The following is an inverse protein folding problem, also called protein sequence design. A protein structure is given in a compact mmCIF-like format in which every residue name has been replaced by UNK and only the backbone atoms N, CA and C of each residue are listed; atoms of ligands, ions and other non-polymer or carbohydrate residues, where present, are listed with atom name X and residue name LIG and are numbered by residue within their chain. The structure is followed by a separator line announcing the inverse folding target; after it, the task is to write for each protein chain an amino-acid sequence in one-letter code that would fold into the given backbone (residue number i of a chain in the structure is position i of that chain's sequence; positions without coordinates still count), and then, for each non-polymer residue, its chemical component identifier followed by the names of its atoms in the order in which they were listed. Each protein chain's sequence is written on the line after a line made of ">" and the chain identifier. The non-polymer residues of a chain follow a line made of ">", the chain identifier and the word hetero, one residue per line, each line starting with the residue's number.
data_IF_740348834272
#
_entry.id   IF_740348834272
#
_cell.length_a   1.000
_cell.length_b   1.000
_cell.length_c   1.000
_cell.angle_alpha   90.00
_cell.angle_beta   90.00
_cell.angle_gamma   90.00
#
_symmetry.space_group_name_H-M   'P 1'
#
loop_
_entity.id
_entity.type
_entity.pdbx_description
1 polymer ?
#
# COMPACT_ATOMS: atom_id res chain seq x y z
N UNK A 1 -0.01 0.13 11.33
CA UNK A 1 -0.25 -0.81 11.93
C UNK A 1 0.42 -1.19 12.71
N UNK A 2 1.25 -0.52 14.25
CA UNK A 2 2.08 -1.84 14.55
C UNK A 2 1.84 -3.20 15.28
N UNK A 3 2.73 -4.09 14.68
CA UNK A 3 2.51 -5.06 15.05
C UNK A 3 3.11 -5.73 16.00
N UNK A 4 3.51 -5.00 17.02
CA UNK A 4 4.44 -5.56 18.43
C UNK A 4 5.43 -5.52 17.80
N UNK A 5 6.26 -4.39 17.03
CA UNK A 5 7.80 -3.78 17.02
C UNK A 5 7.48 -2.87 18.35
N UNK A 6 8.73 -3.37 18.90
CA UNK A 6 9.53 -2.59 19.80
C UNK A 6 10.81 -1.86 19.59
N UNK A 7 11.06 -0.98 20.11
CA UNK A 7 12.45 0.04 20.37
C UNK A 7 13.45 -1.02 20.60
N UNK A 8 13.12 -1.87 21.62
CA UNK A 8 14.37 -3.01 21.81
C UNK A 8 14.74 -4.09 20.86
N UNK A 9 13.92 -4.10 20.17
CA UNK A 9 13.64 -5.01 19.11
C UNK A 9 15.82 -5.22 18.30
N UNK A 10 15.88 -3.90 18.35
CA UNK A 10 17.07 -3.50 17.35
C UNK A 10 18.35 -2.68 18.00
N UNK A 11 19.72 -2.38 17.33
CA UNK A 11 20.04 -1.07 17.69
C UNK A 11 19.44 0.31 16.88
N UNK A 12 19.36 -0.17 16.28
CA UNK A 12 17.93 1.08 15.59
C UNK A 12 16.74 0.24 15.23
N UNK A 13 15.65 0.90 14.92
CA UNK A 13 14.48 0.15 15.00
C UNK A 13 13.77 1.67 13.91
N UNK A 14 13.42 1.50 13.05
CA UNK A 14 12.92 2.57 11.81
C UNK A 14 11.28 1.74 11.45
N UNK A 15 9.93 3.03 12.06
CA UNK A 15 8.67 2.80 10.88
C UNK A 15 8.57 3.88 10.12
N UNK A 16 7.77 2.72 9.35
CA UNK A 16 7.26 3.81 8.17
C UNK A 16 5.83 4.23 8.18
N UNK A 17 5.22 5.47 8.56
CA UNK A 17 4.50 6.25 8.68
C UNK A 17 3.66 5.66 9.68
N UNK A 18 2.34 6.67 10.11
CA UNK A 18 1.26 6.77 11.09
C UNK A 18 1.46 5.41 11.63
N UNK A 19 1.29 4.96 13.09
CA UNK A 19 0.76 4.11 13.74
C UNK A 19 2.04 3.84 14.78
N UNK A 20 3.17 4.22 14.89
CA UNK A 20 4.08 4.39 15.85
C UNK A 20 4.96 6.06 16.62
N UNK A 21 4.87 5.64 17.51
CA UNK A 21 5.68 7.40 18.03
C UNK A 21 7.26 6.91 18.42
N UNK A 22 7.98 7.81 17.66
CA UNK A 22 9.46 7.91 17.60
C UNK A 22 9.69 8.66 19.06
N UNK A 23 10.85 7.60 19.80
CA UNK A 23 11.11 8.14 20.81
C UNK A 23 10.24 7.40 21.99
N UNK A 24 9.39 6.05 21.24
CA UNK A 24 8.59 5.63 22.61
C UNK A 24 8.64 3.97 21.89
N UNK A 25 8.17 4.19 20.63
CA UNK A 25 8.12 2.44 20.23
C UNK A 25 9.06 2.48 19.39
N UNK A 26 9.43 3.34 18.79
CA UNK A 26 10.63 3.34 17.81
C UNK A 26 11.55 3.93 18.07
N UNK A 27 12.72 3.94 17.32
CA UNK A 27 13.74 5.28 17.41
C UNK A 27 13.57 6.15 16.77
N UNK A 28 13.19 6.05 15.58
CA UNK A 28 12.98 7.06 14.04
C UNK A 28 11.35 6.40 13.26
N UNK A 29 10.56 7.41 12.64
CA UNK A 29 9.56 7.53 12.40
C UNK A 29 10.47 7.99 10.91
N UNK A 30 9.75 7.51 9.84
CA UNK A 30 9.92 8.16 8.74
C UNK A 30 8.40 8.49 8.21
N UNK A 31 7.99 9.64 7.96
CA UNK A 31 6.92 10.52 7.18
C UNK A 31 6.49 9.66 5.65
N UNK A 32 5.02 9.32 5.42
CA UNK A 32 4.92 8.17 4.13
C UNK A 32 3.88 9.05 3.39
N UNK A 33 3.28 10.21 3.95
CA UNK A 33 2.12 10.96 3.28
C UNK A 33 2.66 11.85 2.71
N UNK A 34 2.49 11.58 1.27
CA UNK A 34 2.75 12.32 -0.05
C UNK A 34 2.47 14.00 0.39
N UNK A 35 3.77 14.75 -0.51
CA UNK A 35 3.99 16.55 0.20
C UNK A 35 5.12 16.79 0.41
N UNK A 36 5.27 17.85 1.18
CA UNK A 36 6.65 18.43 1.57
C UNK A 36 7.08 17.51 2.59
N UNK A 37 6.17 16.90 3.36
CA UNK A 37 6.58 15.99 4.63
C UNK A 37 7.26 14.82 4.05
N UNK A 38 6.99 14.17 3.00
CA UNK A 38 7.28 13.03 2.41
C UNK A 38 8.46 12.70 2.53
N UNK A 39 9.08 11.05 3.37
CA UNK A 39 10.64 11.43 3.59
C UNK A 39 11.06 12.17 4.81
N UNK A 40 10.33 12.53 5.51
CA UNK A 40 10.98 13.52 6.87
C UNK A 40 11.36 12.29 7.62
N UNK A 41 12.20 12.44 8.80
CA UNK A 41 12.70 11.38 9.70
C UNK A 41 12.23 12.17 10.93
N UNK A 42 11.64 11.69 11.19
CA UNK A 42 10.93 12.01 12.58
C UNK A 42 11.88 11.11 14.27
N UNK A 43 12.04 12.37 14.76
CA UNK A 43 12.65 11.80 16.06
C UNK A 43 12.26 11.40 17.40
N UNK A 44 11.07 12.51 17.34
CA UNK A 44 9.99 12.86 18.39
C UNK A 44 8.68 12.83 17.72
N UNK A 45 8.11 12.06 18.34
CA UNK A 45 5.94 11.89 17.91
C UNK A 45 5.56 11.13 16.90
N UNK A 46 5.10 11.21 16.48
CA UNK A 46 4.40 10.81 15.44
C UNK A 46 3.95 10.92 13.81
N UNK A 47 4.14 9.94 12.86
CA UNK A 47 3.88 10.54 11.20
C UNK A 47 2.25 11.17 11.16
N UNK A 48 1.78 11.69 10.36
CA UNK A 48 0.54 12.36 9.60
C UNK A 48 -0.31 11.55 9.67
N UNK A 49 -1.41 11.32 10.51
CA UNK A 49 -2.62 10.18 10.57
C UNK A 49 -3.06 9.82 9.36
N UNK A 50 -2.90 8.74 8.65
CA UNK A 50 -3.55 7.88 7.50
C UNK A 50 -5.37 8.68 7.73
N UNK A 51 -6.07 9.51 6.53
CA UNK A 51 -6.76 9.27 6.10
C UNK A 51 -8.07 8.65 5.78
N UNK A 52 -7.58 7.34 5.51
CA UNK A 52 -8.35 6.57 4.68
C UNK A 52 -8.80 6.65 3.76
N UNK A 53 -8.65 7.96 2.87
CA UNK A 53 -8.83 8.61 1.22
C UNK A 53 -7.79 8.39 0.52
N UNK A 54 -8.17 7.74 -0.54
CA UNK A 54 -7.26 7.37 -1.78
C UNK A 54 -6.79 8.94 -2.59
N UNK A 55 -5.74 9.38 -2.78
CA UNK A 55 -5.29 10.58 -3.28
C UNK A 55 -6.10 10.50 -4.81
N UNK A 56 -6.62 11.17 -5.57
CA UNK A 56 -7.21 12.23 -6.76
C UNK A 56 -6.40 11.65 -7.59
N UNK A 57 -6.44 10.73 -8.49
CA UNK A 57 -5.39 10.70 -9.97
C UNK A 57 -6.56 10.63 -11.36
N UNK A 58 -6.49 11.87 -11.98
CA UNK A 58 -7.44 11.84 -13.02
C UNK A 58 -8.65 11.84 -13.10
N UNK A 59 -9.21 13.00 -11.90
CA UNK A 59 -10.55 12.55 -11.64
C UNK A 59 -11.18 11.69 -10.58
N UNK A 60 -10.20 10.57 -10.59
CA UNK A 60 -10.72 8.97 -9.70
C UNK A 60 -10.30 9.14 -8.70
N UNK A 61 -10.85 8.86 -7.55
CA UNK A 61 -10.37 8.73 -5.84
C UNK A 61 -10.44 7.43 -5.60
N UNK A 62 -11.51 7.42 -4.66
CA UNK A 62 -12.20 5.92 -3.93
C UNK A 62 -12.36 5.03 -5.00
N UNK A 63 -13.10 4.68 -6.19
CA UNK A 63 -13.32 4.01 -7.39
C UNK A 63 -11.45 3.34 -8.06
N UNK A 64 -11.00 4.23 -7.65
CA UNK A 64 -9.67 3.31 -8.08
C UNK A 64 -9.07 2.36 -7.43
N UNK A 65 -9.79 2.10 -5.98
CA UNK A 65 -9.20 1.23 -4.75
C UNK A 65 -10.00 0.08 -4.93
N UNK A 66 -10.29 -1.20 -5.08
CA UNK A 66 -11.17 -2.53 -5.10
C UNK A 66 -10.59 -3.37 -4.01
N UNK A 67 -12.02 -3.25 -3.18
CA UNK A 67 -11.74 -3.55 -1.52
C UNK A 67 -12.53 -5.24 -1.44
N UNK A 68 -12.48 -6.09 -1.07
CA UNK A 68 -13.16 -7.57 -0.73
C UNK A 68 -14.56 -7.35 -0.28
N UNK A 69 -15.48 -7.76 -1.26
CA UNK A 69 -17.02 -7.71 -0.62
C UNK A 69 -17.18 -8.71 0.36
N UNK A 70 -16.36 -10.07 0.76
CA UNK A 70 -16.50 -11.03 1.81
C UNK A 70 -14.96 -11.16 2.06
N UNK A 71 -15.33 -12.15 3.10
CA UNK A 71 -14.49 -12.80 3.67
C UNK A 71 -14.06 -14.35 2.47
N UNK A 72 -12.66 -14.68 2.27
CA UNK A 72 -12.26 -15.76 1.47
C UNK A 72 -10.89 -16.22 0.71
N UNK A 73 -10.83 -16.91 0.17
CA UNK A 73 -9.68 -17.21 -0.86
C UNK A 73 -9.42 -16.44 -1.67
N UNK A 74 -8.92 -15.01 -2.36
CA UNK A 74 -8.76 -14.56 -3.40
C UNK A 74 -8.00 -15.28 -4.70
N UNK A 75 -8.40 -15.37 -5.62
CA UNK A 75 -8.20 -15.94 -6.97
C UNK A 75 -7.96 -15.29 -8.08
N UNK A 76 -7.11 -14.64 -8.88
CA UNK A 76 -6.30 -13.82 -9.49
C UNK A 76 -7.42 -14.29 -11.26
N UNK A 77 -7.66 -13.35 -11.55
CA UNK A 77 -7.88 -13.87 -13.20
C UNK A 77 -7.13 -13.04 -14.02
N UNK A 78 -6.04 -11.61 -13.29
CA UNK A 78 -5.88 -11.05 -14.15
C UNK A 78 -4.15 -10.93 -13.69
N UNK A 79 -3.35 -9.89 -14.26
CA UNK A 79 -2.19 -9.78 -13.60
C UNK A 79 -1.70 -8.28 -13.24
N UNK A 80 -0.94 -7.75 -12.56
CA UNK A 80 -0.46 -6.21 -12.42
C UNK A 80 -0.23 -6.10 -14.24
N UNK A 81 -0.49 -4.93 -14.97
CA UNK A 81 -0.18 -4.29 -16.24
C UNK A 81 -1.29 -4.78 -16.95
N UNK A 82 -2.64 -5.36 -16.61
CA UNK A 82 -3.23 -5.61 -18.12
C UNK A 82 -4.03 -4.12 -17.87
N UNK A 83 -4.73 -4.16 -19.06
CA UNK A 83 -5.53 -2.76 -19.33
C UNK A 83 -7.04 -3.85 -18.91
N UNK A 84 -7.83 -3.22 -18.22
CA UNK A 84 -8.94 -3.66 -17.58
C UNK A 84 -10.03 -2.35 -18.32
N UNK A 85 -11.63 -2.80 -18.44
CA UNK A 85 -12.57 -1.65 -19.01
C UNK A 85 -13.07 -2.04 -17.10
N UNK A 86 -13.72 -0.65 -16.87
CA UNK A 86 -15.24 -0.94 -15.79
C UNK A 86 -15.92 -2.09 -16.22
N UNK A 87 -15.92 -2.86 -14.83
CA UNK A 87 -17.13 -3.79 -15.28
C UNK A 87 -15.98 -5.00 -15.42
N UNK A 88 -14.81 -5.22 -15.88
CA UNK A 88 -13.91 -6.28 -16.11
C UNK A 88 -13.67 -6.78 -14.54
N UNK A 89 -13.97 -8.02 -14.66
CA UNK A 89 -13.58 -9.49 -13.78
C UNK A 89 -12.20 -9.49 -13.22
N UNK A 90 -11.18 -9.37 -12.17
CA UNK A 90 -10.34 -9.37 -11.95
C UNK A 90 -9.56 -10.76 -11.37
N UNK A 91 -10.59 -11.21 -10.51
CA UNK A 91 -10.53 -11.96 -9.37
C UNK A 91 -11.87 -12.81 -9.55
N UNK A 92 -11.96 -13.67 -8.46
CA UNK A 92 -12.95 -14.16 -7.42
C UNK A 92 -12.33 -14.25 -5.99
N UNK A 93 -13.21 -14.22 -5.33
CA UNK A 93 -13.24 -14.30 -3.90
C UNK A 93 -14.45 -15.93 -3.59
N UNK A 94 -13.57 -16.83 -3.09
CA UNK A 94 -14.02 -18.36 -2.75
C UNK A 94 -14.22 -18.56 -1.47
N UNK A 95 -15.51 -18.39 -1.15
CA UNK A 95 -15.82 -18.74 0.23
C UNK A 95 -15.72 -19.72 0.70
N UNK A 96 -16.05 -20.36 2.17
CA UNK A 96 -15.70 -21.60 2.74
C UNK A 96 -16.68 -22.90 2.30
N UNK A 97 -18.10 -21.96 2.08
CA UNK A 97 -19.57 -23.10 1.52
C UNK A 97 -19.66 -23.35 -0.17
N UNK A 98 -18.82 -22.99 -0.69
CA UNK A 98 -18.47 -23.15 -2.00
C UNK A 98 -18.73 -21.66 -3.17
N UNK A 99 -19.23 -20.69 -2.86
CA UNK A 99 -19.87 -19.76 -3.37
C UNK A 99 -18.52 -18.80 -3.59
N UNK A 100 -18.92 -18.49 -5.25
CA UNK A 100 -17.63 -17.40 -5.57
C UNK A 100 -18.50 -16.37 -5.94
N UNK A 101 -17.33 -15.39 -5.53
CA UNK A 101 -17.89 -13.47 -5.79
C UNK A 101 -16.78 -12.93 -6.45
N UNK A 102 -17.21 -12.60 -7.60
CA UNK A 102 -16.82 -11.82 -8.67
C UNK A 102 -15.76 -10.64 -8.22
N UNK A 103 -14.74 -10.46 -8.21
CA UNK A 103 -13.96 -8.97 -7.84
C UNK A 103 -13.40 -8.17 -9.31
N UNK A 104 -14.78 -6.97 -9.46
CA UNK A 104 -15.11 -6.52 -10.82
C UNK A 104 -14.24 -5.18 -10.46
N UNK A 105 -13.79 -4.31 -11.38
CA UNK A 105 -13.21 -2.83 -11.44
C UNK A 105 -14.36 -1.91 -11.91
N UNK A 106 -14.12 -0.80 -11.38
CA UNK A 106 -14.99 -0.04 -11.40
C UNK A 106 -14.71 0.66 -12.28
N UNK A 107 -13.34 1.43 -12.97
CA UNK A 107 -12.60 2.18 -13.76
C UNK A 107 -12.14 1.24 -14.87
N UNK A 108 -12.20 2.12 -16.14
CA UNK A 108 -11.15 2.15 -17.38
C UNK A 108 -9.94 2.27 -16.46
N UNK A 109 -8.27 1.54 -16.97
CA UNK A 109 -7.32 1.81 -17.05
C UNK A 109 -6.13 0.69 -16.54
N UNK A 110 -5.12 0.77 -15.79
CA UNK A 110 -4.40 -0.49 -15.95
C UNK A 110 -4.27 -0.57 -14.31
N UNK A 111 -4.11 -2.65 -14.18
CA UNK A 111 -4.43 -2.82 -12.84
C UNK A 111 -3.23 -2.56 -12.09
N UNK A 112 -2.92 -1.61 -11.78
CA UNK A 112 -1.70 -1.56 -11.48
C UNK A 112 -1.06 -2.34 -9.90
N UNK A 113 -2.25 -2.84 -9.18
CA UNK A 113 -1.81 -3.11 -7.83
C UNK A 113 -2.88 -4.48 -7.65
N UNK A 114 -2.84 -5.51 -7.42
CA UNK A 114 -3.22 -7.13 -7.36
C UNK A 114 -2.98 -7.95 -5.93
N UNK A 115 -3.66 -8.19 -5.37
CA UNK A 115 -3.20 -9.02 -4.13
C UNK A 115 -2.84 -10.11 -4.59
N UNK A 116 -1.86 -11.30 -4.12
CA UNK A 116 -1.36 -11.67 -4.89
C UNK A 116 -2.53 -13.94 -4.63
N UNK A 117 -2.40 -14.25 -5.22
CA UNK A 117 -3.43 -15.63 -5.57
C UNK A 117 -2.93 -16.41 -4.41
N UNK A 118 -4.41 -16.59 -3.91
CA UNK A 118 -4.59 -18.04 -2.98
C UNK A 118 -4.64 -17.23 -1.17
N UNK A 119 -4.27 -15.54 -1.51
CA UNK A 119 -4.48 -15.02 -0.25
C UNK A 119 -5.82 -15.19 0.66
N UNK A 120 -5.96 -15.55 1.80
CA UNK A 120 -7.37 -15.07 2.34
C UNK A 120 -7.70 -13.39 3.18
N UNK A 121 -8.54 -13.09 2.67
CA UNK A 121 -9.06 -11.95 2.78
C UNK A 121 -10.02 -11.90 3.39
N UNK A 122 -10.57 -10.75 4.48
CA UNK A 122 -11.89 -10.25 4.98
C UNK A 122 -11.97 -9.82 4.20
N UNK A 123 -13.72 -9.25 4.62
CA UNK A 123 -14.11 -8.28 3.80
C UNK A 123 -14.10 -7.02 4.22
N UNK A 124 -14.18 -5.85 3.28
CA UNK A 124 -13.15 -4.94 3.12
C UNK A 124 -11.98 -4.88 2.78
N UNK A 125 -10.86 -5.94 2.87
CA UNK A 125 -9.76 -5.84 2.97
C UNK A 125 -9.27 -5.53 1.42
N UNK A 126 -7.88 -4.32 0.83
CA UNK A 126 -7.93 -4.08 -0.15
C UNK A 126 -7.13 -4.89 -0.80
N UNK A 127 -7.81 -4.98 -1.82
CA UNK A 127 -7.78 -6.07 -3.05
C UNK A 127 -6.76 -6.02 -4.53
N UNK A 128 -7.07 -4.61 -4.83
CA UNK A 128 -6.82 -4.13 -6.20
C UNK A 128 -6.66 -2.55 -6.01
N UNK A 129 -5.71 -2.49 -7.13
CA UNK A 129 -5.94 -0.76 -7.61
C UNK A 129 -5.72 -0.56 -8.58
N UNK A 130 -6.60 0.55 -9.21
CA UNK A 130 -6.75 1.04 -11.05
C UNK A 130 -5.92 1.90 -11.39
N UNK A 131 -5.29 2.56 -11.94
CA UNK A 131 -4.81 3.61 -12.39
C UNK A 131 -5.28 4.14 -14.20
N UNK A 132 -6.12 5.44 -13.63
CA UNK A 132 -6.91 5.58 -15.31
C UNK A 132 -6.17 5.79 -16.09
N UNK A 133 -4.53 6.18 -16.21
CA UNK A 133 -3.45 6.68 -16.97
C UNK A 133 -3.03 5.37 -17.15
N UNK A 134 -3.30 5.09 -19.15
CA UNK A 134 -2.76 3.72 -19.78
C UNK A 134 -1.29 4.47 -19.84
N UNK A 135 -1.29 5.74 -20.00
CA UNK A 135 0.20 6.10 -20.45
C UNK A 135 1.47 5.40 -19.21
N UNK A 136 0.39 5.35 -18.25
CA UNK A 136 1.85 4.71 -17.26
C UNK A 136 2.06 3.61 -17.24
N UNK A 137 1.62 2.80 -17.70
CA UNK A 137 2.11 1.09 -17.69
C UNK A 137 3.00 0.78 -17.87
N UNK A 138 4.50 1.14 -18.13
CA UNK A 138 5.60 1.10 -18.24
C UNK A 138 6.11 1.29 -16.27
N UNK A 139 5.12 2.22 -15.77
CA UNK A 139 5.83 2.62 -14.53
C UNK A 139 4.89 1.68 -13.69
N UNK A 140 4.31 0.90 -13.88
CA UNK A 140 3.70 -0.80 -13.01
C UNK A 140 4.61 -1.46 -11.85
N UNK A 141 6.29 -1.60 -13.31
CA UNK A 141 6.91 -2.08 -12.81
C UNK A 141 8.39 -1.83 -12.19
N UNK A 142 8.32 0.08 -11.92
CA UNK A 142 9.37 0.64 -11.34
C UNK A 142 8.78 1.14 -9.79
N UNK A 143 9.83 1.31 -9.42
CA UNK A 143 9.83 2.20 -7.93
C UNK A 143 9.05 3.08 -8.00
N UNK A 144 8.14 3.61 -7.07
CA UNK A 144 7.48 4.88 -7.04
C UNK A 144 8.67 6.11 -6.44
N UNK A 145 8.18 7.25 -7.18
CA UNK A 145 9.17 8.48 -6.10
C UNK A 145 9.02 8.35 -4.92
N UNK A 146 7.73 7.99 -4.49
CA UNK A 146 7.65 7.65 -2.82
C UNK A 146 8.38 6.87 -2.32
N UNK A 147 8.40 5.66 -2.63
CA UNK A 147 9.05 4.38 -2.53
C UNK A 147 10.59 4.85 -2.37
N UNK A 148 11.25 5.65 -3.30
CA UNK A 148 12.81 6.14 -3.26
C UNK A 148 12.51 7.17 -2.38
N UNK A 149 11.68 7.75 -2.06
CA UNK A 149 12.30 9.32 -1.80
C UNK A 149 12.48 8.38 -0.31
N UNK A 150 11.39 7.30 0.18
CA UNK A 150 11.07 6.68 1.45
C UNK A 150 12.38 5.74 2.17
N UNK A 151 13.05 5.14 1.10
CA UNK A 151 14.14 4.18 0.69
C UNK A 151 15.39 5.36 0.92
N UNK A 152 15.22 6.58 0.63
CA UNK A 152 16.77 7.24 0.95
C UNK A 152 16.70 7.93 2.64
N UNK A 153 15.44 8.25 2.77
CA UNK A 153 15.21 8.08 4.15
C UNK A 153 16.00 6.83 5.19
N UNK A 154 15.95 6.06 5.18
CA UNK A 154 16.20 4.78 5.49
C UNK A 154 17.66 4.26 5.08
N UNK A 155 18.10 5.34 4.09
CA UNK A 155 19.14 4.89 4.07
C UNK A 155 20.49 5.93 4.75
N UNK A 156 19.80 6.98 4.75
CA UNK A 156 20.75 8.14 5.59
C UNK A 156 20.26 7.70 6.99
N UNK A 157 19.51 7.03 7.66
CA UNK A 157 19.33 6.49 9.34
C UNK A 157 20.21 5.08 8.80
N UNK A 158 20.45 4.44 8.33
CA UNK A 158 21.15 3.41 8.58
C UNK A 158 22.75 4.02 8.64
N UNK A 159 23.26 4.46 7.22
CA UNK A 159 24.77 5.16 7.43
C UNK A 159 25.12 6.18 8.67
N UNK A 160 23.80 6.96 9.35
CA UNK A 160 24.59 7.37 10.31
C UNK A 160 24.40 6.56 11.16
N UNK A 161 23.71 5.95 11.59
CA UNK A 161 24.21 4.40 12.82
C UNK A 161 25.44 3.64 12.83
N UNK A 162 26.13 3.56 11.61
CA UNK A 162 26.80 2.85 10.93
C UNK A 162 28.37 3.31 11.32
N UNK A 163 28.46 4.88 11.30
CA UNK A 163 29.04 5.83 11.50
C UNK A 163 29.38 6.28 12.99
N UNK A 164 28.52 6.15 14.13
CA UNK A 164 28.77 6.47 15.60
C UNK A 164 29.57 5.32 16.08
#
# INVERSE_FOLDING_TARGET
>A
RNLGTRRDMAPLTIALGPGFTAGEDVDVVVETKRGHRLGRIIREGAAIPNTGIPGVIAGYGAERVIHAQAAGIFKNMRVIGDIVEAGDTIAEIWQEDGTKLLVQTQITGILRGLLRDGYRVTEHFKVADVDPRKEELSNCFLISDKARCIAGSVLELVCAQLWK
#
